data_IF_059770630384
#
_entry.id   IF_059770630384
#
_cell.length_a   1.000
_cell.length_b   1.000
_cell.length_c   1.000
_cell.angle_alpha   90.00
_cell.angle_beta   90.00
_cell.angle_gamma   90.00
#
_symmetry.space_group_name_H-M   'P 1'
#
loop_
_entity.id
_entity.type
_entity.pdbx_description
1 polymer ?
#
# COMPACT_ATOMS: atom_id res chain seq x y z
N UNK A 1 7.04 3.85 10.07
CA UNK A 1 5.62 3.45 10.51
C UNK A 1 5.21 4.56 11.00
N UNK A 2 3.48 3.88 11.13
CA UNK A 2 2.87 5.41 11.72
C UNK A 2 2.69 4.75 13.05
N UNK A 3 2.61 5.62 14.11
CA UNK A 3 2.96 6.00 15.77
C UNK A 3 2.60 4.25 16.51
N UNK A 4 1.38 3.90 16.10
CA UNK A 4 0.86 3.01 16.99
C UNK A 4 1.08 1.31 16.07
N UNK A 5 2.29 1.35 14.76
CA UNK A 5 2.37 0.25 13.99
C UNK A 5 2.79 -1.52 14.69
N UNK A 6 1.72 -2.18 14.84
CA UNK A 6 1.67 -3.53 15.41
C UNK A 6 2.68 -4.92 15.13
N UNK A 7 3.39 -4.65 13.80
CA UNK A 7 3.72 -5.70 13.26
C UNK A 7 5.82 -5.27 13.87
N UNK A 8 6.32 -6.26 13.61
CA UNK A 8 7.80 -6.37 13.35
C UNK A 8 8.35 -5.70 12.07
N UNK A 9 7.71 -5.68 11.24
CA UNK A 9 8.13 -5.20 10.19
C UNK A 9 7.58 -3.86 9.80
N UNK A 10 8.44 -2.90 8.88
CA UNK A 10 7.85 -1.44 8.23
C UNK A 10 6.78 -2.08 7.16
N UNK A 11 5.95 -1.04 7.25
CA UNK A 11 4.50 -0.99 6.46
C UNK A 11 5.05 -1.55 4.75
N UNK A 12 4.28 -1.88 3.87
CA UNK A 12 4.52 -2.09 2.62
C UNK A 12 4.28 -1.03 1.79
N UNK A 13 5.24 -0.83 0.79
CA UNK A 13 4.97 0.20 0.16
C UNK A 13 3.02 -0.21 -0.06
N UNK A 14 2.48 0.89 -0.29
CA UNK A 14 0.85 1.45 -0.34
C UNK A 14 0.02 0.79 0.60
N UNK A 15 0.67 0.08 1.82
CA UNK A 15 0.12 0.01 2.78
C UNK A 15 -0.35 1.13 3.72
N UNK A 16 -1.52 0.91 4.21
CA UNK A 16 -1.96 2.14 5.16
C UNK A 16 -1.65 1.56 6.42
N UNK A 17 -1.99 2.75 7.42
CA UNK A 17 -2.24 2.56 9.04
C UNK A 17 -2.72 1.17 9.62
N UNK A 18 -3.49 0.71 8.73
CA UNK A 18 -4.21 -0.75 8.69
C UNK A 18 -3.21 -1.40 8.83
N UNK A 19 -2.66 -2.63 9.08
CA UNK A 19 -1.72 -3.64 8.39
C UNK A 19 -2.94 -4.58 7.10
N UNK A 20 -2.00 -4.78 6.40
CA UNK A 20 -3.26 -5.90 5.13
C UNK A 20 -4.10 -4.84 4.45
N UNK A 21 -4.59 -3.59 5.04
CA UNK A 21 -4.86 -2.83 4.28
C UNK A 21 -4.25 -1.79 3.25
N UNK A 22 -4.38 -1.54 1.48
CA UNK A 22 -3.85 -1.33 0.63
C UNK A 22 -4.26 -0.08 0.01
N UNK A 23 -4.01 0.65 -0.11
CA UNK A 23 -4.43 1.97 -0.94
C UNK A 23 -3.63 2.45 -2.32
N UNK A 24 -4.18 1.99 -3.75
CA UNK A 24 -3.36 2.37 -4.98
C UNK A 24 -4.43 3.62 -5.53
N UNK A 25 -3.42 4.16 -6.28
CA UNK A 25 -4.47 5.30 -7.02
C UNK A 25 -4.77 6.61 -6.74
N UNK A 26 -5.86 7.24 -6.82
CA UNK A 26 -5.85 8.29 -6.16
C UNK A 26 -6.63 8.86 -5.27
N UNK A 27 -7.02 7.78 -4.73
CA UNK A 27 -7.64 7.38 -2.84
C UNK A 27 -6.39 7.57 -1.87
N UNK A 28 -5.10 7.19 -2.23
CA UNK A 28 -3.95 7.81 -1.67
C UNK A 28 -3.31 9.19 -1.72
N UNK A 29 -3.23 9.28 -0.27
CA UNK A 29 -2.83 10.09 -0.27
C UNK A 29 -1.43 10.53 -1.03
N UNK A 30 -0.77 11.47 -1.48
CA UNK A 30 0.40 12.46 -2.17
C UNK A 30 0.36 11.58 -3.68
N UNK A 31 -0.87 11.02 -4.45
CA UNK A 31 -1.05 9.98 -5.25
C UNK A 31 -1.14 11.79 -6.41
N UNK A 32 -0.23 10.99 -7.35
CA UNK A 32 0.35 12.10 -9.21
C UNK A 32 -1.31 11.81 -9.76
N UNK A 33 -2.51 11.62 -9.21
CA UNK A 33 -3.37 11.82 -10.39
C UNK A 33 -3.38 11.60 -11.89
N UNK A 34 -2.63 10.07 -11.97
CA UNK A 34 -2.57 9.59 -13.03
C UNK A 34 -2.59 8.43 -13.30
N UNK A 35 -3.76 7.97 -14.28
CA UNK A 35 -4.37 6.73 -14.52
C UNK A 35 -2.84 5.42 -14.55
N UNK A 36 -1.79 5.71 -15.85
CA UNK A 36 -0.57 4.86 -15.82
C UNK A 36 0.18 4.65 -14.28
N UNK A 37 0.46 5.40 -13.77
CA UNK A 37 0.18 5.29 -12.25
C UNK A 37 -0.46 5.00 -11.03
N UNK A 38 -1.71 4.90 -10.96
CA UNK A 38 -2.41 4.14 -10.56
C UNK A 38 -2.36 2.43 -10.70
N UNK A 39 -2.60 2.80 -11.87
CA UNK A 39 -2.07 1.11 -12.44
C UNK A 39 -0.84 -0.05 -12.10
N UNK A 40 -0.21 0.82 -12.51
CA UNK A 40 1.45 0.97 -11.53
C UNK A 40 1.36 0.38 -10.13
N UNK A 41 0.48 1.17 -9.24
CA UNK A 41 0.40 1.20 -7.76
C UNK A 41 -0.45 -0.34 -7.52
N UNK A 42 -1.56 -0.27 -8.34
CA UNK A 42 -2.83 -1.50 -8.62
C UNK A 42 -1.53 -3.06 -8.41
N UNK A 43 -0.94 -3.05 -9.14
CA UNK A 43 -0.01 -4.05 -9.68
C UNK A 43 0.92 -4.69 -8.66
N UNK A 44 1.38 -3.66 -7.84
CA UNK A 44 2.17 -3.32 -6.46
C UNK A 44 1.36 -4.23 -5.77
N UNK A 45 0.47 -3.55 -5.43
CA UNK A 45 -0.27 -3.63 -4.19
C UNK A 45 -0.69 -5.59 -4.37
N UNK A 46 -1.18 -5.83 -5.63
CA UNK A 46 -1.17 -7.05 -6.00
C UNK A 46 0.16 -7.91 -4.79
N UNK A 47 1.15 -7.30 -5.34
CA UNK A 47 2.77 -8.37 -4.89
C UNK A 47 2.52 -7.97 -3.54
N UNK A 48 2.34 -7.09 -2.64
CA UNK A 48 2.55 -7.04 -1.60
C UNK A 48 1.65 -7.76 -0.75
N UNK A 49 0.37 -7.50 -1.03
CA UNK A 49 -0.72 -8.91 -0.63
C UNK A 49 -0.25 -10.04 -0.89
N UNK A 50 -0.11 -10.80 -1.65
CA UNK A 50 0.32 -11.91 -1.67
C UNK A 50 1.73 -12.15 -0.48
N UNK A 51 2.37 -11.29 -0.46
CA UNK A 51 3.72 -11.52 0.18
C UNK A 51 2.98 -10.96 1.98
N UNK A 52 2.14 -10.47 2.23
CA UNK A 52 1.19 -10.41 3.59
C UNK A 52 0.61 -11.75 3.89
N UNK A 53 0.22 -12.26 2.98
CA UNK A 53 -1.00 -13.58 3.12
C UNK A 53 -0.39 -14.65 3.09
N UNK A 54 1.01 -14.28 2.91
CA UNK A 54 1.85 -16.06 2.26
C UNK A 54 1.73 -17.06 2.96
#
# INVERSE_FOLDING_TARGET
>A
PPKDWPLDREPFFLETSVPGIFAAGDVRHGSIKRVASGVGEGAMAVQFIHRYLG
#
